data_IF_993539861766
#
_entry.id   IF_993539861766
#
_cell.length_a   1.000
_cell.length_b   1.000
_cell.length_c   1.000
_cell.angle_alpha   90.00
_cell.angle_beta   90.00
_cell.angle_gamma   90.00
#
_symmetry.space_group_name_H-M   'P 1'
#
loop_
_entity.id
_entity.type
_entity.pdbx_description
1 polymer ?
#
# COMPACT_ATOMS: atom_id res chain seq x y z
N UNK A 1 28.42 -18.26 -12.48
CA UNK A 1 27.57 -17.75 -11.65
C UNK A 1 26.69 -17.52 -12.55
N UNK A 2 24.69 -18.15 -12.72
CA UNK A 2 23.94 -17.63 -13.53
C UNK A 2 23.64 -16.41 -13.35
N UNK A 3 23.46 -15.31 -14.50
CA UNK A 3 23.25 -14.02 -14.50
C UNK A 3 21.69 -14.14 -13.82
N UNK A 4 21.89 -12.77 -13.09
CA UNK A 4 20.49 -12.20 -12.75
C UNK A 4 19.26 -11.95 -13.58
N UNK A 5 18.06 -12.47 -14.08
CA UNK A 5 17.64 -11.99 -15.02
C UNK A 5 15.99 -11.22 -14.17
N UNK A 6 15.56 -11.73 -13.51
CA UNK A 6 14.74 -11.28 -12.84
C UNK A 6 14.89 -10.03 -11.32
N UNK A 7 14.01 -8.58 -11.41
CA UNK A 7 14.40 -8.05 -10.39
C UNK A 7 12.55 -7.93 -9.68
N UNK A 8 12.13 -7.99 -8.62
CA UNK A 8 10.95 -7.99 -7.96
C UNK A 8 11.60 -6.83 -6.77
N UNK A 9 10.43 -5.99 -7.47
CA UNK A 9 10.61 -4.32 -6.96
C UNK A 9 9.07 -4.59 -5.46
N UNK A 10 9.72 -3.85 -4.14
CA UNK A 10 8.74 -3.24 -3.65
C UNK A 10 8.18 -1.64 -4.07
N UNK A 11 6.62 -2.03 -3.40
CA UNK A 11 5.99 -0.20 -3.54
C UNK A 11 6.56 0.81 -2.01
N UNK A 12 5.70 -0.05 -1.16
CA UNK A 12 6.14 1.26 -0.31
C UNK A 12 7.41 1.51 0.06
N UNK A 13 7.96 2.63 0.71
CA UNK A 13 8.73 3.24 0.63
C UNK A 13 10.35 2.99 -0.19
N UNK A 14 10.43 2.30 -1.45
CA UNK A 14 10.52 1.92 -2.42
C UNK A 14 10.58 3.14 -3.66
N UNK A 15 9.40 3.06 -4.31
CA UNK A 15 8.61 3.53 -5.79
C UNK A 15 7.80 4.41 -4.89
N UNK A 16 6.79 4.37 -3.80
CA UNK A 16 5.75 4.96 -3.63
C UNK A 16 6.52 5.38 -2.16
N UNK A 17 6.71 7.06 -1.91
CA UNK A 17 6.97 7.48 -0.88
C UNK A 17 6.26 7.32 0.22
N UNK A 18 6.42 7.21 1.53
CA UNK A 18 5.26 7.20 2.51
C UNK A 18 5.47 7.18 3.63
N UNK A 19 4.46 7.87 4.51
CA UNK A 19 5.34 8.58 5.95
C UNK A 19 4.29 7.71 6.60
N UNK A 20 4.40 6.81 7.44
CA UNK A 20 3.59 6.13 8.92
C UNK A 20 3.13 7.28 9.53
N UNK A 21 3.98 8.31 10.05
CA UNK A 21 3.49 8.98 11.28
C UNK A 21 2.09 9.50 10.87
N UNK A 22 1.79 10.06 9.36
CA UNK A 22 1.13 10.79 9.38
C UNK A 22 -0.63 10.23 8.92
N UNK A 23 -0.50 9.14 8.98
CA UNK A 23 -1.76 8.38 9.21
C UNK A 23 -1.84 8.16 10.56
N UNK A 24 -0.57 7.92 11.46
CA UNK A 24 -1.50 7.91 13.24
C UNK A 24 -1.90 9.23 13.74
N UNK A 25 -1.13 10.32 13.09
CA UNK A 25 -1.69 11.92 13.25
C UNK A 25 -2.97 12.32 12.89
N UNK A 26 -3.61 11.61 12.07
CA UNK A 26 -5.07 11.39 11.01
C UNK A 26 -5.94 11.06 12.25
N UNK A 27 -5.54 9.91 12.52
CA UNK A 27 -6.58 9.10 13.47
C UNK A 27 -6.64 9.96 14.71
N UNK A 28 -5.46 10.05 14.89
CA UNK A 28 -5.44 10.65 16.53
C UNK A 28 -6.44 12.05 16.37
N UNK A 29 -6.07 12.78 15.10
CA UNK A 29 -7.49 14.39 14.93
C UNK A 29 -8.42 13.71 14.72
N UNK A 30 -9.30 12.57 14.57
CA UNK A 30 -10.41 12.22 14.32
C UNK A 30 -11.07 11.84 15.58
N UNK A 31 -9.92 12.25 17.05
CA UNK A 31 -10.33 11.74 18.52
C UNK A 31 -10.18 9.73 18.46
N UNK A 32 -9.38 8.92 17.73
CA UNK A 32 -8.85 7.77 17.72
C UNK A 32 -7.48 8.20 18.75
N UNK A 33 -7.64 7.90 20.13
CA UNK A 33 -6.67 7.68 20.86
C UNK A 33 -5.87 7.21 20.46
N UNK A 34 -4.20 6.52 20.50
CA UNK A 34 -3.24 5.71 21.06
C UNK A 34 -3.53 4.92 19.34
N UNK A 35 -3.63 5.17 17.92
CA UNK A 35 -3.69 4.91 16.81
C UNK A 35 -2.54 3.68 16.63
N UNK A 36 -1.42 4.43 17.11
CA UNK A 36 -0.04 4.04 17.18
C UNK A 36 0.08 2.56 17.65
N UNK A 37 -0.40 2.08 18.76
CA UNK A 37 -0.44 1.18 19.96
C UNK A 37 -1.63 -0.03 18.57
N UNK A 38 -2.04 0.25 17.72
CA UNK A 38 -3.11 -0.76 16.76
C UNK A 38 -2.70 -0.71 15.41
N UNK A 39 -1.78 -0.47 15.36
CA UNK A 39 -1.15 0.09 13.93
C UNK A 39 0.45 0.89 13.90
N UNK A 40 1.29 -0.22 13.70
CA UNK A 40 2.99 0.09 13.44
C UNK A 40 3.05 -0.18 12.63
N UNK A 41 4.57 -0.49 11.91
CA UNK A 41 5.53 -1.08 11.15
C UNK A 41 5.82 -2.41 11.42
N UNK A 42 6.14 -2.65 13.05
CA UNK A 42 6.42 -3.62 13.84
C UNK A 42 4.93 -4.60 14.70
N UNK A 43 4.31 -4.00 15.04
CA UNK A 43 2.97 -4.38 15.34
C UNK A 43 1.72 -3.87 14.78
N UNK A 44 0.56 -4.67 14.48
CA UNK A 44 -0.60 -4.99 14.10
C UNK A 44 -1.91 -5.55 14.29
N UNK A 45 -2.77 -5.04 15.04
CA UNK A 45 -3.58 -6.00 14.98
C UNK A 45 -4.21 -7.14 13.86
N UNK A 46 -3.99 -8.53 14.42
CA UNK A 46 -4.90 -9.09 13.54
C UNK A 46 -5.60 -9.12 11.71
N UNK A 47 -6.54 -8.19 11.81
CA UNK A 47 -7.63 -7.56 11.23
C UNK A 47 -7.17 -6.88 10.01
N UNK A 48 -5.69 -5.75 10.52
CA UNK A 48 -5.48 -5.29 9.31
C UNK A 48 -4.35 -6.28 8.83
N UNK A 49 -3.77 -7.08 9.02
CA UNK A 49 -3.23 -8.47 8.39
C UNK A 49 -4.00 -9.02 7.50
N UNK A 50 -5.48 -9.58 7.65
CA UNK A 50 -6.38 -9.51 6.91
C UNK A 50 -7.12 -9.02 5.69
N UNK A 51 -6.82 -7.53 6.04
CA UNK A 51 -6.81 -6.63 5.30
C UNK A 51 -6.12 -6.18 4.44
N UNK A 52 -5.22 -6.33 4.63
CA UNK A 52 -3.75 -6.72 3.59
C UNK A 52 -3.92 -7.58 2.84
N UNK A 53 -4.28 -8.78 3.58
CA UNK A 53 -3.97 -10.31 2.60
C UNK A 53 -5.62 -10.45 1.89
N UNK A 54 -6.44 -9.20 1.54
CA UNK A 54 -7.83 -9.75 1.04
C UNK A 54 -9.14 -10.20 1.51
N UNK A 55 -8.50 -10.84 3.27
CA UNK A 55 -9.32 -11.67 3.81
C UNK A 55 -10.79 -10.97 3.80
N UNK A 56 -10.92 -9.72 4.36
CA UNK A 56 -11.63 -8.83 4.84
C UNK A 56 -11.69 -7.44 3.53
N UNK A 57 -13.33 -6.88 3.68
CA UNK A 57 -13.11 -6.52 2.37
C UNK A 57 -12.95 -4.90 2.51
N UNK A 58 -12.89 -3.38 1.85
CA UNK A 58 -12.98 -2.54 2.40
C UNK A 58 -14.14 -1.68 3.46
N UNK A 59 -15.19 -2.15 3.15
CA UNK A 59 -16.34 -1.57 3.84
C UNK A 59 -16.06 -2.33 5.45
N UNK A 60 -15.21 -3.41 5.52
CA UNK A 60 -15.34 -4.53 6.80
C UNK A 60 -14.20 -3.79 7.33
N UNK A 61 -13.15 -3.23 6.84
CA UNK A 61 -11.79 -2.34 7.49
C UNK A 61 -12.58 -1.31 8.22
N UNK A 62 -13.04 -0.57 7.29
CA UNK A 62 -13.68 0.52 7.97
C UNK A 62 -14.34 0.50 8.94
N UNK A 63 -15.60 -0.39 9.25
CA UNK A 63 -16.83 -0.73 10.18
C UNK A 63 -16.16 -1.29 11.23
N UNK A 64 -14.50 -2.11 11.52
CA UNK A 64 -14.13 -2.23 12.08
C UNK A 64 -12.97 -1.13 13.10
N UNK A 65 -12.66 -0.09 12.60
CA UNK A 65 -12.28 0.62 12.85
C UNK A 65 -13.15 1.52 13.12
N UNK A 66 -14.77 1.71 13.00
CA UNK A 66 -15.25 2.74 14.01
C UNK A 66 -15.76 1.97 15.19
N UNK A 67 -16.01 0.85 15.26
CA UNK A 67 -16.35 -0.11 16.48
C UNK A 67 -15.34 -0.03 17.53
N UNK A 68 -14.03 0.48 16.89
CA UNK A 68 -13.24 0.58 18.35
C UNK A 68 -12.87 1.67 19.27
N UNK A 69 -14.10 2.72 18.66
CA UNK A 69 -14.34 3.86 19.24
C UNK A 69 -15.24 4.38 19.13
N UNK A 70 -15.93 5.20 20.34
CA UNK A 70 -17.13 5.64 21.14
C UNK A 70 -17.65 7.09 20.20
N UNK A 71 -16.66 7.46 18.99
CA UNK A 71 -17.01 8.39 18.02
C UNK A 71 -17.55 8.20 16.41
N UNK A 72 -18.66 8.46 16.52
CA UNK A 72 -19.08 8.49 15.32
C UNK A 72 -17.85 9.32 14.23
N UNK A 73 -17.26 8.46 13.39
CA UNK A 73 -16.53 8.98 12.41
C UNK A 73 -17.28 8.40 10.78
N UNK A 74 -17.37 9.51 9.97
CA UNK A 74 -17.97 8.68 8.93
C UNK A 74 -16.42 7.90 7.74
N UNK A 75 -17.26 7.00 6.56
CA UNK A 75 -16.39 5.90 6.14
C UNK A 75 -15.15 7.16 5.81
N UNK A 76 -15.31 8.19 5.05
CA UNK A 76 -14.60 8.85 3.99
C UNK A 76 -13.50 9.54 4.96
N UNK A 77 -13.98 9.82 6.46
CA UNK A 77 -12.80 10.41 7.20
C UNK A 77 -11.62 9.16 7.83
N UNK A 78 -12.18 8.34 7.60
CA UNK A 78 -11.45 6.84 7.87
C UNK A 78 -11.05 6.31 6.74
N UNK A 79 -11.15 6.67 5.54
CA UNK A 79 -10.61 6.14 4.35
C UNK A 79 -9.37 7.83 3.98
N UNK A 80 -9.99 8.61 4.41
CA UNK A 80 -8.95 9.46 4.57
C UNK A 80 -7.65 9.85 4.74
N UNK A 81 -7.99 9.55 6.54
CA UNK A 81 -6.68 9.36 7.25
C UNK A 81 -5.97 8.02 7.43
N UNK A 82 -6.63 7.00 6.84
CA UNK A 82 -5.68 5.38 6.49
C UNK A 82 -4.84 5.74 5.16
N UNK A 83 -4.87 6.39 4.38
CA UNK A 83 -4.69 7.07 3.17
C UNK A 83 -3.71 8.38 3.57
N UNK A 84 -3.18 8.90 4.53
CA UNK A 84 -2.57 9.66 4.74
C UNK A 84 -1.24 9.53 4.62
N UNK A 85 -0.29 8.31 4.44
CA UNK A 85 0.84 7.88 4.74
C UNK A 85 1.14 7.70 3.22
N UNK A 86 0.28 8.35 2.11
CA UNK A 86 0.68 7.83 1.02
C UNK A 86 0.74 9.11 0.04
N UNK A 87 2.15 9.44 0.05
CA UNK A 87 2.81 10.78 -0.10
C UNK A 87 2.90 10.99 -1.99
N UNK A 88 3.46 9.51 -2.70
CA UNK A 88 3.18 10.16 -4.09
C UNK A 88 4.50 9.05 -4.87
N UNK A 89 4.52 9.59 -6.03
CA UNK A 89 6.02 8.45 -6.63
C UNK A 89 6.09 9.64 -8.09
N UNK A 90 7.57 9.62 -7.52
CA UNK A 90 8.49 10.60 -8.06
C UNK A 90 8.76 9.92 -9.69
N UNK A 91 8.65 10.82 -10.82
CA UNK A 91 8.76 10.51 -12.41
C UNK A 91 10.34 9.69 -12.30
N UNK A 92 11.43 10.13 -11.85
CA UNK A 92 12.70 9.61 -12.12
C UNK A 92 12.67 8.38 -11.58
N UNK A 93 11.60 7.91 -10.53
CA UNK A 93 12.26 6.28 -9.95
C UNK A 93 11.43 5.52 -11.16
N UNK A 94 10.54 5.76 -11.86
CA UNK A 94 9.68 5.12 -12.89
C UNK A 94 10.75 4.88 -13.98
N UNK A 95 11.47 6.33 -14.46
CA UNK A 95 12.19 5.97 -15.58
C UNK A 95 13.50 5.33 -15.30
N UNK A 96 13.96 5.01 -14.19
CA UNK A 96 15.18 4.28 -13.64
C UNK A 96 14.79 3.00 -14.02
N UNK A 97 13.64 2.35 -13.78
CA UNK A 97 12.88 1.05 -13.69
C UNK A 97 12.78 0.61 -14.87
N UNK A 98 11.99 1.84 -15.74
CA UNK A 98 11.69 1.34 -17.57
C UNK A 98 13.28 0.99 -18.27
N UNK A 99 14.00 2.06 -17.45
CA UNK A 99 16.04 1.51 -18.38
C UNK A 99 15.92 0.31 -17.59
N UNK A 100 15.78 -0.04 -16.93
CA UNK A 100 16.07 -1.45 -16.27
C UNK A 100 15.51 -3.10 -17.02
N UNK A 101 14.16 -2.55 -17.76
CA UNK A 101 14.15 -3.10 -18.54
C UNK A 101 14.51 -4.11 -19.69
N UNK A 102 15.43 -3.26 -20.25
CA UNK A 102 16.43 -3.76 -21.58
C UNK A 102 17.31 -4.95 -21.18
N UNK A 103 17.46 -5.53 -19.58
CA UNK A 103 18.00 -6.07 -19.21
C UNK A 103 17.55 -7.39 -18.65
N UNK A 104 16.48 -6.37 -17.91
CA UNK A 104 15.83 -7.37 -16.51
C UNK A 104 14.10 -7.59 -16.62
N UNK A 105 13.49 -8.75 -16.08
CA UNK A 105 12.53 -8.61 -16.48
C UNK A 105 12.00 -8.15 -14.52
N UNK A 106 11.07 -6.98 -14.90
CA UNK A 106 10.78 -5.91 -13.83
C UNK A 106 9.36 -6.40 -13.28
N UNK A 107 9.06 -7.26 -12.06
CA UNK A 107 7.96 -7.02 -11.31
C UNK A 107 8.06 -6.37 -10.07
N UNK A 108 6.83 -6.16 -9.72
CA UNK A 108 6.17 -5.65 -8.62
C UNK A 108 5.80 -6.96 -7.95
N UNK A 109 6.06 -6.55 -6.15
CA UNK A 109 5.38 -7.48 -5.46
C UNK A 109 5.37 -6.36 -3.96
N UNK A 110 4.00 -5.94 -3.89
CA UNK A 110 3.77 -5.18 -2.41
C UNK A 110 2.50 -5.49 -1.39
N UNK A 111 3.35 -5.25 -0.12
CA UNK A 111 2.23 -5.60 0.50
C UNK A 111 1.39 -4.53 1.02
N UNK A 112 -0.17 -4.46 0.70
CA UNK A 112 -0.43 -3.42 0.16
C UNK A 112 -2.34 -3.74 0.18
N UNK A 113 -3.14 -2.47 0.30
CA UNK A 113 -4.53 -3.19 0.65
C UNK A 113 -5.46 -2.40 0.02
N UNK A 114 -7.02 -2.66 -0.67
CA UNK A 114 -7.66 -2.29 -1.59
C UNK A 114 -7.69 -0.50 -1.62
N UNK A 115 -7.91 0.13 -0.33
CA UNK A 115 -8.49 1.42 0.18
C UNK A 115 -6.74 1.95 -0.33
N UNK A 116 -5.64 1.47 -0.24
CA UNK A 116 -4.32 2.48 -0.69
C UNK A 116 -3.91 2.40 -2.15
N UNK A 117 -4.43 1.07 -2.95
CA UNK A 117 -4.42 0.87 -4.57
C UNK A 117 -5.29 1.84 -5.08
N UNK A 118 -6.77 1.80 -5.02
CA UNK A 118 -7.55 2.53 -5.41
C UNK A 118 -6.84 4.03 -5.38
N UNK A 119 -6.35 4.64 -3.89
CA UNK A 119 -5.67 5.88 -3.61
C UNK A 119 -4.71 6.27 -4.38
N UNK A 120 -3.66 5.65 -4.63
CA UNK A 120 -2.33 5.69 -5.10
C UNK A 120 -2.34 5.81 -7.02
N UNK A 121 -3.64 4.57 -7.26
CA UNK A 121 -3.94 4.53 -8.95
C UNK A 121 -4.52 5.92 -9.21
N UNK A 122 -5.34 6.24 -8.63
CA UNK A 122 -6.60 7.82 -8.59
C UNK A 122 -5.37 9.01 -9.14
N UNK A 123 -4.21 9.10 -8.06
CA UNK A 123 -3.56 10.13 -7.96
C UNK A 123 -2.42 10.24 -8.87
N UNK A 124 -2.40 8.87 -9.43
CA UNK A 124 -1.37 8.79 -10.63
C UNK A 124 -2.04 9.12 -11.72
N UNK A 125 -3.36 8.52 -11.80
CA UNK A 125 -4.52 8.35 -13.39
C UNK A 125 -4.41 10.47 -13.52
N UNK A 126 -4.98 11.28 -12.41
CA UNK A 126 -4.90 12.45 -11.88
C UNK A 126 -3.46 13.25 -12.71
N UNK A 127 -2.39 12.77 -12.25
CA UNK A 127 -0.85 13.20 -12.70
C UNK A 127 -0.56 12.38 -14.09
N UNK A 128 -1.48 11.88 -14.81
CA UNK A 128 -0.84 11.09 -15.72
C UNK A 128 0.11 10.13 -16.04
N UNK A 129 0.69 9.94 -14.81
CA UNK A 129 1.79 8.98 -13.89
C UNK A 129 1.40 7.46 -14.46
N UNK A 130 -0.16 6.81 -14.10
CA UNK A 130 -0.26 5.63 -13.82
C UNK A 130 -0.06 4.31 -15.06
N UNK A 131 -0.32 5.28 -16.15
CA UNK A 131 0.30 4.29 -17.49
C UNK A 131 1.60 4.04 -17.68
N UNK A 132 2.67 4.85 -16.93
CA UNK A 132 3.90 4.91 -17.41
C UNK A 132 3.88 3.95 -15.92
N UNK A 133 3.63 4.22 -14.61
CA UNK A 133 3.99 3.01 -13.52
C UNK A 133 3.69 1.49 -14.27
N UNK A 134 2.78 1.12 -14.39
CA UNK A 134 1.76 0.16 -14.67
C UNK A 134 3.18 -0.32 -16.07
N UNK A 135 3.40 0.40 -16.70
CA UNK A 135 4.19 0.25 -18.00
C UNK A 135 6.01 -0.09 -17.16
N UNK A 136 5.97 -0.03 -16.16
CA UNK A 136 7.62 -0.22 -15.69
C UNK A 136 7.60 -2.01 -15.36
N UNK A 137 6.29 -2.46 -15.33
CA UNK A 137 6.75 -4.13 -14.95
C UNK A 137 5.59 -4.86 -15.89
N UNK A 138 6.84 -6.08 -15.98
CA UNK A 138 5.80 -7.45 -16.54
C UNK A 138 4.75 -7.71 -15.97
N UNK A 139 4.76 -7.60 -14.50
CA UNK A 139 3.61 -8.20 -13.52
C UNK A 139 3.82 -7.32 -12.07
N UNK A 140 2.66 -7.23 -11.63
CA UNK A 140 1.65 -6.21 -10.40
C UNK A 140 0.78 -7.20 -10.09
N UNK A 141 1.90 -7.33 -8.52
CA UNK A 141 1.04 -8.57 -7.35
C UNK A 141 1.16 -7.42 -6.09
N UNK A 142 -0.71 -7.70 -5.46
CA UNK A 142 -0.70 -6.81 -4.58
C UNK A 142 -1.06 -7.84 -3.36
N UNK A 143 -0.79 -8.09 -2.25
CA UNK A 143 -0.58 -8.89 -1.36
C UNK A 143 -2.69 -9.16 -0.97
N UNK A 144 -3.48 -7.69 -1.01
CA UNK A 144 -4.77 -8.13 -1.12
C UNK A 144 -5.63 -8.41 -1.81
N UNK A 145 -4.68 -8.69 -3.20
CA UNK A 145 -5.04 -9.70 -4.47
C UNK A 145 -5.05 -11.32 -4.46
N UNK A 146 -3.49 -11.43 -4.09
CA UNK A 146 -2.71 -12.49 -3.72
C UNK A 146 -3.39 -13.75 -3.09
N UNK A 147 -4.08 -12.74 -1.39
CA UNK A 147 -4.71 -13.59 -0.70
C UNK A 147 -3.15 -14.06 0.23
N UNK A 148 -1.94 -13.19 -0.13
CA UNK A 148 -0.82 -14.02 1.06
C UNK A 148 0.06 -12.47 0.67
N UNK A 149 0.63 -12.54 1.58
CA UNK A 149 2.04 -10.99 1.52
C UNK A 149 3.25 -11.78 2.19
N UNK A 150 4.33 -10.64 1.67
CA UNK A 150 5.42 -10.95 2.25
C UNK A 150 5.82 -11.43 3.91
N UNK A 151 6.47 -11.85 4.53
CA UNK A 151 7.57 -12.96 3.77
C UNK A 151 7.35 -14.58 3.43
N UNK A 152 6.11 -14.26 3.28
CA UNK A 152 5.29 -15.64 2.96
C UNK A 152 6.56 -16.06 1.82
N UNK A 153 6.82 -17.33 2.04
CA UNK A 153 7.53 -18.26 0.91
C UNK A 153 7.13 -18.69 -0.27
N UNK A 154 5.88 -18.65 -0.57
CA UNK A 154 5.61 -18.45 -1.61
C UNK A 154 4.55 -17.61 -2.26
N UNK A 155 5.44 -16.41 -2.33
CA UNK A 155 5.69 -15.20 -2.35
C UNK A 155 6.89 -14.34 -3.24
N UNK A 156 8.03 -15.84 -3.26
CA UNK A 156 9.01 -15.71 -4.30
C UNK A 156 9.49 -17.07 -4.89
#
# INVERSE_FOLDING_TARGET
MNPIKNIIFDLGGVILDINYQATIDAFEKLGISNFSNLYSQRSQQKFFDLFETGHISSEEFVMRIQQMHSVQISNEHIITAWNAMLKGVKKNKLDYIINLKSNYRTILLSNTNEIHIASFEEKMSNNQTLTHFKSCFEKIYYSSRMGLKKPHSICF
#
